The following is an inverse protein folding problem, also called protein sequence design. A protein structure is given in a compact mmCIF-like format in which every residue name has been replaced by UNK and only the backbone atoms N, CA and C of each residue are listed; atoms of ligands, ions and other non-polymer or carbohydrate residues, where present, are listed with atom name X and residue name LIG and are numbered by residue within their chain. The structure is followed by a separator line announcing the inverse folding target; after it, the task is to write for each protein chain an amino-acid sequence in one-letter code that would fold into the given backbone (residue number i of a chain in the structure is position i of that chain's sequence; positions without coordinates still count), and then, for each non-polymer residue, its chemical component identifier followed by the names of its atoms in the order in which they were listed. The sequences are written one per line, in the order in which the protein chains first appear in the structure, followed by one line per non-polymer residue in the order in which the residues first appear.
data_IF_227833031693
#
_entry.id   IF_227833031693
#
_cell.length_a   1.000
_cell.length_b   1.000
_cell.length_c   1.000
_cell.angle_alpha   90.00
_cell.angle_beta   90.00
_cell.angle_gamma   90.00
#
_symmetry.space_group_name_H-M   'P 1'
#
loop_
_entity.id
_entity.type
_entity.pdbx_description
1 polymer ?
#
# COMPACT_ATOMS: atom_id res chain seq x y z
N UNK A 1 -4.85 13.73 -25.32
CA UNK A 1 -5.82 12.90 -25.60
C UNK A 1 -5.64 11.51 -26.11
N UNK A 2 -4.68 11.07 -27.32
CA UNK A 2 -4.06 10.28 -26.84
C UNK A 2 -3.14 9.68 -26.16
N UNK A 3 -2.29 10.37 -25.37
CA UNK A 3 -2.22 9.23 -24.13
C UNK A 3 -2.86 8.87 -23.53
N UNK A 4 -3.85 9.63 -23.05
CA UNK A 4 -5.20 8.78 -22.22
C UNK A 4 -5.79 7.87 -23.12
N UNK A 5 -6.13 7.82 -24.14
CA UNK A 5 -6.96 6.73 -24.85
C UNK A 5 -6.03 5.76 -24.64
N UNK A 6 -4.93 5.83 -24.94
CA UNK A 6 -3.90 4.76 -24.93
C UNK A 6 -4.01 3.83 -23.61
N UNK A 7 -3.97 4.87 -22.55
CA UNK A 7 -3.78 4.11 -20.95
C UNK A 7 -5.25 3.66 -21.30
N UNK A 8 -6.52 4.00 -21.14
CA UNK A 8 -7.33 3.33 -21.16
C UNK A 8 -8.12 2.06 -21.85
N UNK A 9 -6.97 2.14 -22.99
CA UNK A 9 -7.43 0.36 -23.17
C UNK A 9 -6.55 -0.30 -22.47
N UNK A 10 -6.04 -0.24 -21.82
CA UNK A 10 -5.16 -1.13 -20.62
C UNK A 10 -6.08 -1.23 -19.40
N UNK A 11 -7.14 -0.39 -19.25
CA UNK A 11 -7.72 -0.72 -18.07
C UNK A 11 -8.74 -1.49 -18.30
N UNK A 12 -8.95 -2.75 -17.42
CA UNK A 12 -10.24 -3.53 -17.08
C UNK A 12 -11.22 -3.54 -15.41
N UNK A 13 -12.22 -2.51 -15.92
CA UNK A 13 -13.26 -2.43 -14.36
C UNK A 13 -13.56 -4.53 -14.06
N UNK A 14 -13.67 -4.23 -12.66
CA UNK A 14 -13.98 -5.36 -11.83
C UNK A 14 -14.80 -5.11 -10.93
N UNK A 15 -16.08 -5.59 -10.79
CA UNK A 15 -16.37 -5.78 -9.81
C UNK A 15 -16.57 -6.77 -8.50
N UNK A 16 -16.34 -6.07 -7.65
CA UNK A 16 -16.29 -6.98 -6.32
C UNK A 16 -17.30 -7.78 -5.78
N UNK A 17 -17.17 -9.23 -6.04
CA UNK A 17 -18.05 -9.99 -5.34
C UNK A 17 -17.09 -11.32 -4.85
N UNK A 18 -18.06 -11.37 -3.49
CA UNK A 18 -18.13 -12.09 -2.32
C UNK A 18 -17.88 -11.56 -1.16
N UNK A 19 -16.93 -11.88 0.13
CA UNK A 19 -16.93 -11.26 1.47
C UNK A 19 -16.43 -9.89 1.46
N UNK A 20 -17.15 -8.81 2.33
CA UNK A 20 -16.56 -7.69 2.30
C UNK A 20 -15.16 -8.24 3.25
N UNK A 21 -14.40 -6.64 2.88
CA UNK A 21 -12.92 -6.37 3.27
C UNK A 21 -12.25 -6.12 1.65
N UNK A 22 -10.66 -5.69 2.17
CA UNK A 22 -9.55 -5.87 1.22
C UNK A 22 -8.95 -6.43 0.78
N UNK A 23 -9.10 -7.98 1.16
CA UNK A 23 -8.32 -9.27 0.81
C UNK A 23 -10.13 -9.60 -0.67
N UNK A 24 -10.92 -9.16 -0.70
CA UNK A 24 -11.82 -9.96 -1.84
C UNK A 24 -11.47 -9.16 -3.23
N UNK A 25 -11.35 -8.17 -3.47
CA UNK A 25 -11.11 -7.26 -4.40
C UNK A 25 -9.79 -7.93 -5.07
N UNK A 26 -9.05 -7.90 -4.39
CA UNK A 26 -7.13 -8.85 -4.26
C UNK A 26 -7.68 -9.87 -5.44
N UNK A 27 -8.66 -10.99 -4.62
CA UNK A 27 -8.66 -12.38 -5.00
C UNK A 27 -9.34 -12.23 -6.22
N UNK A 28 -10.34 -11.30 -6.12
CA UNK A 28 -10.77 -10.95 -7.35
C UNK A 28 -10.43 -10.95 -8.88
N UNK A 29 -9.18 -9.76 -8.31
CA UNK A 29 -8.41 -9.58 -9.72
C UNK A 29 -7.46 -10.99 -9.82
N UNK A 30 -6.81 -11.39 -8.77
CA UNK A 30 -6.08 -12.66 -8.88
C UNK A 30 -6.53 -13.86 -10.08
N UNK A 31 -7.67 -13.95 -9.80
CA UNK A 31 -8.32 -15.01 -10.95
C UNK A 31 -8.00 -14.69 -12.22
N UNK A 32 -8.08 -13.11 -12.97
CA UNK A 32 -8.22 -12.74 -13.95
C UNK A 32 -6.54 -12.99 -14.52
N UNK A 33 -5.46 -12.59 -13.69
CA UNK A 33 -4.19 -12.13 -13.58
C UNK A 33 -3.59 -13.70 -13.49
N UNK A 34 -4.21 -15.29 -12.83
CA UNK A 34 -3.15 -15.93 -13.22
C UNK A 34 -2.24 -16.27 -12.26
N UNK A 35 -1.46 -16.88 -12.52
CA UNK A 35 0.00 -17.44 -11.84
C UNK A 35 1.11 -16.60 -11.72
N UNK A 36 0.82 -15.20 -12.58
CA UNK A 36 1.74 -14.18 -12.14
C UNK A 36 1.74 -13.77 -11.03
N UNK A 37 3.16 -13.34 -10.81
CA UNK A 37 3.01 -11.82 -9.00
C UNK A 37 2.26 -10.31 -10.01
N UNK A 38 1.36 -10.08 -9.35
CA UNK A 38 1.48 -8.44 -9.95
C UNK A 38 0.87 -7.50 -8.30
N UNK A 39 1.06 -6.23 -8.44
CA UNK A 39 1.29 -5.41 -8.11
C UNK A 39 -0.19 -4.26 -7.22
N UNK A 40 -0.42 -4.48 -5.75
CA UNK A 40 -1.20 -4.07 -5.31
C UNK A 40 -1.51 -1.83 -5.01
N UNK A 41 -2.23 -1.84 -5.65
CA UNK A 41 -1.68 0.20 -5.16
C UNK A 41 -3.63 0.49 -4.10
N UNK A 42 -3.30 0.85 -3.48
CA UNK A 42 -4.59 1.46 -2.97
C UNK A 42 -4.56 3.04 -3.49
N UNK A 43 -5.92 3.50 -4.25
CA UNK A 43 -5.90 4.62 -4.94
C UNK A 43 -5.74 6.01 -4.00
N UNK A 44 -6.57 5.69 -2.78
CA UNK A 44 -6.46 7.06 -1.28
C UNK A 44 -4.98 6.90 -1.57
N UNK A 45 -4.19 6.28 -1.53
CA UNK A 45 -2.39 6.67 -0.91
C UNK A 45 -1.59 7.75 -1.86
N UNK A 46 -1.97 8.88 -2.32
CA UNK A 46 -0.86 9.90 -2.86
C UNK A 46 0.62 9.70 -1.90
N UNK A 47 1.60 9.37 -3.44
CA UNK A 47 3.22 9.62 -2.93
C UNK A 47 3.70 10.86 -4.06
N UNK A 48 4.55 11.43 -3.14
CA UNK A 48 5.52 12.26 -3.90
C UNK A 48 6.61 11.89 -3.61
N UNK A 49 7.57 11.54 -4.57
CA UNK A 49 9.16 10.82 -4.42
C UNK A 49 9.55 10.94 -5.91
N UNK A 50 10.96 11.18 -5.89
CA UNK A 50 11.42 11.22 -7.41
C UNK A 50 11.57 9.75 -7.93
N UNK A 51 11.25 8.27 -7.19
CA UNK A 51 11.26 7.55 -8.04
C UNK A 51 9.79 7.08 -7.44
N UNK A 52 8.89 6.63 -8.26
CA UNK A 52 7.66 6.20 -8.07
C UNK A 52 7.57 4.79 -6.86
N UNK A 53 6.79 5.14 -6.12
CA UNK A 53 6.28 3.54 -5.30
C UNK A 53 6.38 2.43 -5.95
N UNK A 54 5.59 2.10 -6.84
CA UNK A 54 5.93 0.90 -7.75
C UNK A 54 7.13 0.51 -8.37
N UNK A 55 8.19 1.71 -8.72
CA UNK A 55 9.41 0.81 -9.11
C UNK A 55 10.29 0.82 -7.61
N UNK A 56 10.13 1.33 -6.70
CA UNK A 56 10.57 0.91 -5.66
C UNK A 56 10.40 -0.66 -5.11
N UNK A 57 9.23 -0.74 -5.45
CA UNK A 57 8.46 -2.42 -4.86
C UNK A 57 8.85 -2.97 -5.95
N UNK A 58 8.59 -2.79 -7.29
CA UNK A 58 9.65 -3.75 -8.28
C UNK A 58 10.73 -4.07 -7.95
N UNK A 59 11.74 -3.14 -8.10
CA UNK A 59 12.90 -3.11 -7.78
C UNK A 59 13.37 -4.40 -6.09
N UNK A 60 12.67 -4.47 -4.95
CA UNK A 60 12.07 -4.97 -4.03
C UNK A 60 11.94 -6.31 -4.20
N UNK A 61 11.02 -6.93 -5.05
CA UNK A 61 10.78 -7.56 -5.58
C UNK A 61 11.57 -8.97 -6.44
N UNK A 62 12.62 -7.95 -7.36
CA UNK A 62 13.31 -8.38 -7.88
C UNK A 62 14.56 -8.76 -7.13
N UNK A 63 15.06 -8.18 -6.33
CA UNK A 63 15.85 -8.28 -5.25
C UNK A 63 15.45 -9.65 -4.81
N UNK A 64 14.52 -10.25 -3.97
CA UNK A 64 13.79 -11.16 -3.07
C UNK A 64 13.44 -12.17 -3.41
N UNK A 65 12.48 -11.94 -4.91
CA UNK A 65 11.42 -13.03 -5.29
C UNK A 65 10.09 -13.31 -4.45
N UNK A 66 9.96 -12.84 -3.32
CA UNK A 66 8.96 -12.74 -2.58
C UNK A 66 7.50 -11.45 -2.44
N UNK A 67 6.80 -12.02 -1.74
CA UNK A 67 6.33 -11.04 -1.38
C UNK A 67 6.51 -9.36 -0.72
N UNK A 68 6.01 -8.36 -1.30
CA UNK A 68 6.80 -7.18 -0.26
C UNK A 68 5.90 -6.10 0.06
N UNK A 69 5.91 -5.36 0.99
CA UNK A 69 5.23 -4.90 1.66
C UNK A 69 5.53 -2.94 1.23
N UNK A 70 4.80 -1.97 0.70
CA UNK A 70 5.27 -0.86 1.43
C UNK A 70 5.10 -0.58 2.58
N UNK A 71 6.03 0.34 3.03
CA UNK A 71 6.30 0.51 4.55
C UNK A 71 6.26 1.97 4.48
N UNK A 72 5.75 2.29 5.52
CA UNK A 72 6.14 4.37 5.71
C UNK A 72 6.20 4.14 7.39
N UNK A 73 7.65 5.24 8.13
CA UNK A 73 7.83 5.92 9.28
C UNK A 73 6.56 5.84 9.68
N UNK A 74 6.11 5.86 11.07
CA UNK A 74 5.26 6.70 11.40
C UNK A 74 5.24 6.84 13.07
N UNK A 75 4.06 7.72 13.85
CA UNK A 75 4.11 7.88 15.14
C UNK A 75 3.70 6.56 15.34
N UNK A 76 3.97 5.74 16.63
CA UNK A 76 3.46 4.77 17.24
C UNK A 76 2.12 5.19 17.56
N UNK A 77 1.66 6.11 17.93
CA UNK A 77 0.15 6.79 18.44
C UNK A 77 -0.62 6.66 17.49
N UNK A 78 -0.18 6.20 16.40
CA UNK A 78 -1.24 6.30 15.02
C UNK A 78 -1.25 4.39 14.37
N UNK A 79 -0.82 3.90 15.06
CA UNK A 79 -0.63 2.33 14.61
C UNK A 79 -2.22 1.62 14.88
N UNK A 80 -3.41 2.20 15.24
CA UNK A 80 -4.40 1.68 15.49
C UNK A 80 -5.23 1.75 14.17
N UNK A 81 -4.41 3.24 13.28
CA UNK A 81 -4.83 3.44 12.01
C UNK A 81 -4.96 2.49 10.53
N UNK A 82 -3.48 1.21 10.89
CA UNK A 82 -2.46 1.13 9.93
C UNK A 82 -2.50 -0.82 10.42
N UNK A 83 -2.01 -1.57 9.52
CA UNK A 83 -1.38 -2.88 9.75
C UNK A 83 0.29 -2.68 9.74
N UNK A 84 0.73 -2.95 10.99
CA UNK A 84 2.09 -2.96 11.46
C UNK A 84 3.01 -4.09 11.36
N UNK A 85 4.08 -4.10 10.58
CA UNK A 85 4.63 -5.44 10.41
C UNK A 85 5.36 -5.71 11.58
N UNK A 86 5.56 -7.02 11.75
CA UNK A 86 6.54 -7.67 13.02
C UNK A 86 7.77 -7.33 12.17
N UNK A 87 8.65 -6.90 12.54
CA UNK A 87 9.94 -6.53 11.43
C UNK A 87 10.79 -7.56 12.11
N UNK A 88 11.82 -8.96 11.36
CA UNK A 88 12.70 -9.60 12.06
C UNK A 88 14.10 -8.82 11.55
N UNK A 89 14.49 -8.69 10.72
CA UNK A 89 15.82 -8.44 10.04
C UNK A 89 16.08 -7.33 9.30
N UNK A 90 16.57 -5.83 9.44
CA UNK A 90 16.71 -5.16 8.77
C UNK A 90 18.25 -5.54 7.21
N UNK A 91 18.15 -5.35 6.02
CA UNK A 91 18.80 -5.81 5.08
C UNK A 91 19.44 -4.64 4.30
N UNK A 92 19.23 -3.39 4.75
CA UNK A 92 20.24 -2.24 4.33
C UNK A 92 19.02 -1.57 3.06
N UNK A 93 19.01 -0.56 2.69
CA UNK A 93 18.80 -0.02 1.51
C UNK A 93 17.47 0.21 1.68
N UNK A 94 16.28 0.10 3.62
CA UNK A 94 14.94 0.30 3.66
C UNK A 94 14.56 -1.34 3.03
N UNK A 95 14.75 -2.36 2.84
CA UNK A 95 14.36 -3.58 2.91
C UNK A 95 14.83 -4.19 4.21
N UNK A 96 13.23 -4.71 4.41
CA UNK A 96 13.04 -5.21 6.09
C UNK A 96 12.76 -6.96 5.53
N UNK A 97 13.22 -7.84 7.05
CA UNK A 97 12.51 -8.96 6.52
C UNK A 97 11.55 -9.02 7.52
N UNK A 98 10.20 -9.44 7.00
CA UNK A 98 8.88 -9.14 7.70
C UNK A 98 8.12 -10.60 8.37
N UNK A 99 7.62 -10.85 9.60
CA UNK A 99 7.35 -12.54 9.85
C UNK A 99 5.96 -12.43 10.33
N UNK A 100 5.74 -11.00 9.75
CA UNK A 100 3.70 -11.00 9.98
C UNK A 100 3.49 -9.64 9.68
N UNK A 101 2.33 -9.89 10.19
CA UNK A 101 1.28 -7.98 10.36
C UNK A 101 0.49 -8.44 11.18
N UNK A 102 0.37 -7.28 12.27
CA UNK A 102 -0.84 -7.20 12.79
C UNK A 102 -1.69 -5.81 12.62
N UNK A 103 -2.86 -6.06 12.55
CA UNK A 103 -3.82 -5.49 12.23
C UNK A 103 -4.20 -4.23 12.81
N UNK A 104 -4.24 -3.01 12.78
CA UNK A 104 -4.64 -2.16 13.75
C UNK A 104 -4.31 -2.33 15.21
N UNK A 105 -3.13 -2.41 15.99
CA UNK A 105 -2.84 -2.39 16.72
C UNK A 105 -2.63 -1.40 17.55
N UNK A 106 -2.93 -2.01 19.42
CA UNK A 106 -3.00 -0.24 20.12
C UNK A 106 -1.44 -0.18 20.21
N UNK A 107 -1.31 1.47 20.12
CA UNK A 107 0.18 1.99 20.13
C UNK A 107 0.71 1.34 21.16
N UNK A 108 0.66 0.92 22.55
CA UNK A 108 1.61 0.05 23.49
C UNK A 108 2.02 -1.34 22.74
N UNK A 109 1.14 -1.83 21.80
CA UNK A 109 1.50 -3.43 21.25
C UNK A 109 1.68 -3.17 19.61
N UNK A 110 1.88 -1.98 19.35
CA UNK A 110 2.91 -1.81 18.23
C UNK A 110 4.09 -2.52 18.01
N UNK A 111 4.18 -3.72 16.96
CA UNK A 111 5.60 -4.69 17.13
C UNK A 111 6.75 -3.58 16.42
N UNK A 112 6.27 -2.79 15.44
CA UNK A 112 7.52 -1.82 14.93
C UNK A 112 7.06 -0.54 15.04
N UNK A 113 7.62 0.64 13.94
CA UNK A 113 7.84 2.39 13.81
C UNK A 113 6.92 1.89 12.72
N UNK A 114 6.57 0.98 11.81
CA UNK A 114 6.31 1.25 10.19
C UNK A 114 4.76 0.73 10.30
N UNK A 115 4.12 1.87 9.38
CA UNK A 115 2.90 1.09 9.03
C UNK A 115 3.10 0.16 7.63
N UNK A 116 2.10 -0.48 7.09
CA UNK A 116 2.36 -1.22 6.12
C UNK A 116 0.84 -0.51 5.30
N UNK A 117 1.86 0.61 4.32
CA UNK A 117 0.53 1.44 3.32
C UNK A 117 0.23 0.68 1.77
N UNK A 118 -0.47 1.27 1.53
CA UNK A 118 -1.25 0.90 0.58
C UNK A 118 -0.22 0.87 -1.07
N UNK A 119 0.62 -0.01 -0.96
CA UNK A 119 1.34 -0.61 -1.85
C UNK A 119 2.01 -2.64 -1.83
N UNK A 120 1.72 -3.49 -2.49
CA UNK A 120 1.89 -4.52 -1.94
C UNK A 120 2.52 -5.28 -3.44
N UNK A 121 3.38 -6.20 -3.72
CA UNK A 121 3.92 -7.02 -4.87
C UNK A 121 3.02 -8.32 -4.07
N UNK A 122 1.72 -9.05 -4.67
CA UNK A 122 1.45 -10.16 -3.77
C UNK A 122 1.51 -11.37 -5.23
N UNK A 123 2.42 -12.29 -4.69
CA UNK A 123 2.46 -13.61 -5.39
C UNK A 123 1.28 -14.85 -5.27
N UNK A 124 1.59 -15.68 -5.87
CA UNK A 124 0.65 -16.83 -5.99
C UNK A 124 0.36 -17.47 -4.77
N UNK A 125 1.37 -17.79 -3.60
CA UNK A 125 1.47 -17.80 -2.60
C UNK A 125 0.63 -16.94 -1.48
N UNK A 126 0.39 -15.82 -1.77
CA UNK A 126 -0.62 -15.13 -0.64
C UNK A 126 -1.73 -15.40 -1.26
N UNK A 127 -2.07 -15.37 -3.29
CA UNK A 127 -3.27 -15.61 -3.46
C UNK A 127 -3.98 -16.38 -3.00
N UNK A 128 -3.21 -17.84 -2.56
CA UNK A 128 -3.68 -18.78 -1.68
C UNK A 128 -4.44 -19.04 -0.19
N UNK A 129 -3.27 -17.52 0.33
CA UNK A 129 -4.11 -17.61 1.63
C UNK A 129 -5.41 -17.02 1.62
N UNK A 130 -5.28 -16.21 0.82
CA UNK A 130 -6.92 -15.30 0.56
C UNK A 130 -8.18 -16.29 0.34
N UNK A 131 -7.19 -17.41 -0.99
CA UNK A 131 -8.20 -18.19 -1.08
C UNK A 131 -8.97 -19.29 0.11
N UNK A 132 -7.94 -19.39 0.77
CA UNK A 132 -7.86 -20.36 1.85
C UNK A 132 -8.74 -19.37 2.93
N UNK A 133 -9.28 -18.40 3.50
CA UNK A 133 -9.64 -17.47 4.44
C UNK A 133 -11.09 -17.40 3.85
N UNK A 134 -11.16 -16.96 2.59
CA UNK A 134 -12.33 -16.57 1.75
C UNK A 134 -12.91 -17.76 1.91
N UNK A 135 -12.18 -19.43 1.55
CA UNK A 135 -13.00 -20.86 1.91
C UNK A 135 -13.47 -21.16 3.46
N UNK A 136 -12.73 -20.42 4.43
CA UNK A 136 -13.04 -20.61 5.75
C UNK A 136 -14.42 -19.33 5.88
N UNK A 137 -14.28 -18.60 5.36
CA UNK A 137 -15.23 -17.45 5.71
C UNK A 137 -17.13 -17.97 5.42
N UNK A 138 -16.86 -18.70 4.16
CA UNK A 138 -18.13 -19.27 4.07
C UNK A 138 -18.39 -20.43 4.25
N UNK A 139 -17.67 -21.31 5.81
CA UNK A 139 -18.38 -22.31 6.32
C UNK A 139 -18.51 -21.17 7.53
N UNK A 140 -18.20 -20.39 8.05
CA UNK A 140 -18.28 -20.09 9.35
C UNK A 140 -18.22 -18.13 8.72
N UNK A 141 -19.63 -17.81 8.34
CA UNK A 141 -19.41 -15.98 7.80
C UNK A 141 -18.94 -15.13 9.02
N UNK A 142 -18.33 -14.78 9.75
CA UNK A 142 -17.65 -13.71 10.10
C UNK A 142 -16.36 -12.69 9.92
N UNK A 143 -16.41 -11.56 10.77
CA UNK A 143 -15.95 -10.35 10.33
C UNK A 143 -15.46 -10.10 8.79
N UNK A 144 -14.05 -9.85 7.96
CA UNK A 144 -14.07 -9.16 6.90
C UNK A 144 -12.66 -9.94 6.21
N UNK A 145 -12.48 -9.88 5.15
CA UNK A 145 -10.99 -11.07 4.54
C UNK A 145 -10.11 -9.65 4.44
N UNK A 146 -9.00 -9.89 5.07
CA UNK A 146 -8.19 -8.95 4.95
C UNK A 146 -6.91 -9.14 4.12
N UNK A 147 -5.92 -8.57 3.10
CA UNK A 147 -5.11 -8.73 3.17
C UNK A 147 -3.87 -8.65 3.89
N UNK A 148 -4.12 -7.90 4.96
CA UNK A 148 -3.22 -8.22 6.31
C UNK A 148 -2.98 -9.45 6.55
N UNK A 149 -4.08 -10.05 6.70
CA UNK A 149 -4.27 -11.74 7.91
C UNK A 149 -3.76 -12.51 6.59
N UNK A 150 -3.92 -12.86 5.12
CA UNK A 150 -3.53 -13.62 4.29
C UNK A 150 -1.90 -12.96 4.72
N UNK A 151 -1.49 -11.89 3.86
CA UNK A 151 0.03 -11.37 4.43
C UNK A 151 0.64 -12.27 5.51
N UNK A 152 -0.08 -11.97 6.46
CA UNK A 152 0.89 -12.88 7.97
C UNK A 152 0.55 -14.55 7.76
N UNK A 153 -0.48 -14.58 7.62
CA UNK A 153 -0.75 -16.29 7.12
C UNK A 153 0.37 -16.82 6.05
N UNK A 154 0.69 -16.39 5.24
CA UNK A 154 2.04 -16.39 4.42
C UNK A 154 3.37 -16.42 4.95
N UNK A 155 3.39 -15.47 5.69
CA UNK A 155 4.74 -15.39 6.28
C UNK A 155 5.15 -15.82 7.34
N UNK A 156 4.65 -16.69 8.16
CA UNK A 156 4.45 -17.87 9.04
C UNK A 156 5.42 -19.53 8.31
N UNK A 157 5.54 -19.06 7.31
CA UNK A 157 6.24 -20.16 7.01
C UNK A 157 7.14 -19.84 5.31
N UNK A 158 6.99 -18.84 4.84
CA UNK A 158 7.16 -18.30 3.60
C UNK A 158 7.89 -16.57 4.01
N UNK A 159 8.87 -16.43 2.97
CA UNK A 159 9.32 -15.27 3.32
C UNK A 159 8.55 -14.04 3.00
N UNK A 160 8.39 -13.00 3.41
CA UNK A 160 7.80 -11.76 2.94
C UNK A 160 8.77 -10.64 3.61
N UNK A 161 8.74 -9.48 2.43
CA UNK A 161 9.22 -8.44 2.97
C UNK A 161 8.76 -6.93 2.96
N UNK A 162 9.48 -6.35 3.58
CA UNK A 162 8.98 -4.53 3.04
C UNK A 162 10.10 -3.79 3.09
N UNK A 163 9.40 -2.99 1.78
CA UNK A 163 10.45 -1.76 1.70
C UNK A 163 9.95 -0.14 2.21
N UNK A 164 10.53 0.15 3.05
CA UNK A 164 10.58 1.76 3.44
C UNK A 164 10.14 2.39 2.29
N UNK A 165 9.47 3.32 1.86
CA UNK A 165 9.45 3.68 0.59
C UNK A 165 10.16 5.29 1.16
N UNK A 166 10.80 5.54 -0.05
CA UNK A 166 11.51 6.99 -0.30
C UNK A 166 10.38 8.16 -0.50
N UNK A 167 9.96 9.08 -0.16
CA UNK A 167 9.33 10.03 -0.26
C UNK A 167 8.63 10.74 0.30
N UNK A 168 7.22 11.08 0.19
CA UNK A 168 5.86 11.71 0.84
C UNK A 168 5.06 11.14 0.96
N UNK A 169 4.69 10.23 1.63
CA UNK A 169 3.25 9.69 1.64
C UNK A 169 1.99 10.45 2.23
N UNK A 170 1.18 10.65 1.54
CA UNK A 170 -0.39 11.32 2.03
C UNK A 170 -1.40 10.05 1.93
N UNK A 171 -2.06 9.77 3.15
CA UNK A 171 -3.19 9.12 3.48
C UNK A 171 -4.65 10.33 2.93
N UNK A 172 -5.37 9.93 1.75
CA UNK A 172 -6.04 11.14 1.39
C UNK A 172 -7.68 10.55 1.74
N UNK A 173 -7.66 9.53 2.68
CA UNK A 173 -8.72 9.23 3.61
C UNK A 173 -9.52 10.40 4.01
N UNK A 174 -8.51 11.90 4.48
CA UNK A 174 -9.71 12.41 5.01
C UNK A 174 -9.58 14.24 4.04
N UNK A 175 -10.81 14.56 4.08
CA UNK A 175 -10.45 16.15 3.61
C UNK A 175 -8.95 16.79 3.79
N UNK A 176 -8.39 17.14 5.05
CA UNK A 176 -7.42 17.70 5.06
C UNK A 176 -6.05 17.20 4.24
N UNK A 177 -6.04 15.65 4.66
CA UNK A 177 -4.96 15.26 3.78
C UNK A 177 -5.03 15.37 2.37
N UNK A 178 -6.31 15.08 2.19
CA UNK A 178 -6.73 15.00 0.88
C UNK A 178 -6.42 16.53 -0.17
N UNK A 179 -6.30 17.51 0.82
CA UNK A 179 -6.09 18.81 0.36
C UNK A 179 -4.40 19.03 0.50
N UNK A 180 -4.14 18.75 1.66
CA UNK A 180 -2.65 18.46 1.80
C UNK A 180 -1.68 18.21 0.57
N UNK A 181 -2.54 17.08 0.27
CA UNK A 181 -1.84 16.31 -0.87
C UNK A 181 -1.75 16.54 -2.56
N UNK A 182 -3.20 17.62 -2.41
CA UNK A 182 -3.45 18.45 -3.47
C UNK A 182 -2.41 19.46 -3.83
N UNK A 183 -2.14 20.24 -2.67
CA UNK A 183 -1.10 21.06 -2.62
C UNK A 183 -0.01 20.91 -2.88
N UNK A 184 0.44 19.95 -2.13
CA UNK A 184 1.92 19.42 -2.20
C UNK A 184 2.55 19.13 -3.70
N UNK A 185 1.53 18.20 -4.54
CA UNK A 185 1.33 18.01 -5.89
C UNK A 185 1.54 19.06 -6.67
N UNK A 186 0.54 20.09 -6.25
CA UNK A 186 0.25 21.08 -7.10
C UNK A 186 2.09 22.13 -6.96
N UNK A 187 2.53 22.20 -5.62
CA UNK A 187 3.69 22.74 -5.43
C UNK A 187 4.97 21.91 -6.44
N UNK A 188 5.30 20.69 -6.95
CA UNK A 188 5.69 20.25 -7.55
C UNK A 188 5.76 20.05 -8.94
N UNK A 189 4.69 20.43 -9.93
CA UNK A 189 4.45 20.70 -11.29
C UNK A 189 5.65 21.77 -12.02
N UNK A 190 5.95 20.89 -13.10
CA UNK A 190 6.82 21.57 -13.65
C UNK A 190 6.91 22.77 -14.04
N UNK A 191 5.46 23.22 -14.72
CA UNK A 191 5.09 24.47 -15.43
C UNK A 191 4.89 25.36 -13.99
N UNK A 192 3.93 24.95 -13.33
CA UNK A 192 2.66 25.86 -12.23
C UNK A 192 3.52 25.69 -10.81
N UNK A 193 4.30 24.87 -10.51
CA UNK A 193 4.92 24.73 -8.99
C UNK A 193 5.58 26.24 -8.56
N UNK A 194 6.31 26.73 -9.40
CA UNK A 194 7.41 27.99 -9.32
C UNK A 194 5.86 29.15 -8.77
N UNK A 195 5.26 29.39 -9.89
CA UNK A 195 3.56 30.33 -9.57
C UNK A 195 3.22 29.97 -8.30
N UNK A 196 3.25 29.10 -7.74
CA UNK A 196 2.02 28.77 -6.98
C UNK A 196 3.01 28.16 -5.79
N UNK A 197 3.73 28.24 -5.80
CA UNK A 197 4.98 28.71 -3.85
C UNK A 197 4.81 29.82 -4.63
N UNK A 198 4.77 30.81 -4.89
CA UNK A 198 4.72 32.30 -5.00
C UNK A 198 3.62 32.69 -4.05
N UNK A 199 2.27 32.44 -4.93
CA UNK A 199 1.29 32.54 -4.52
C UNK A 199 0.71 32.00 -2.84
N UNK A 200 1.39 30.89 -2.71
CA UNK A 200 1.25 30.77 -0.87
C UNK A 200 1.88 31.66 -0.08
N UNK A 201 3.06 31.75 -0.58
CA UNK A 201 4.07 33.12 0.63
C UNK A 201 3.16 34.28 0.54
N UNK A 202 2.55 34.82 -0.94
CA UNK A 202 1.90 35.97 -0.64
C UNK A 202 0.83 36.14 0.45
N UNK A 203 -0.23 34.61 0.19
CA UNK A 203 -1.29 34.50 0.85
C UNK A 203 -1.04 34.30 2.16
N UNK A 204 0.37 33.76 2.66
CA UNK A 204 0.59 33.42 3.94
C UNK A 204 1.02 35.25 4.66
N UNK A 205 1.37 35.81 4.04
CA UNK A 205 2.02 37.13 4.39
C UNK A 205 0.73 38.05 4.26
N UNK A 206 -0.56 37.33 4.26
CA UNK A 206 -1.50 39.06 3.96
C UNK A 206 -2.47 38.25 5.43
N UNK A 207 -2.11 37.11 6.14
CA UNK A 207 -3.04 36.84 7.51
C UNK A 207 -2.07 36.75 8.47
#
# INVERSE_FOLDING_TARGET
MRELSDLAAHISFIHQNGPYGNGTPVLNAARLIGDEPFMVLWADDVFVADVPRAQQLKTAYEATGAPVLALMPMDPADSFRYGVPIVKEDLGGGCLRVSGLVEKPEPQDAPSPYAAIGGYVITPGVVAELEEQTRRWYQKPEGEIYLSDALHAHAIANPLYGQVIAGTWYDTGSPQTYLEAQFAHALTHREYGSALRRLAYDLDART
#
